data_IF_961109818004
#
_entry.id   IF_961109818004
#
_cell.length_a   1.000
_cell.length_b   1.000
_cell.length_c   1.000
_cell.angle_alpha   90.00
_cell.angle_beta   90.00
_cell.angle_gamma   90.00
#
_symmetry.space_group_name_H-M   'P 1'
#
loop_
_entity.id
_entity.type
_entity.pdbx_description
1 polymer ?
#
# COMPACT_ATOMS: atom_id res chain seq x y z
N UNK A 1 -14.77 12.38 10.38
CA UNK A 1 -13.98 11.00 10.56
C UNK A 1 -12.82 11.28 9.35
N UNK A 2 -11.58 10.86 10.69
CA UNK A 2 -10.31 11.03 9.84
C UNK A 2 -9.71 9.21 9.87
N UNK A 3 -9.67 9.11 8.03
CA UNK A 3 -9.55 8.06 7.90
C UNK A 3 -8.12 7.72 7.13
N UNK A 4 -7.18 6.51 7.81
CA UNK A 4 -6.05 6.26 6.33
C UNK A 4 -6.21 4.90 6.01
N UNK A 5 -5.66 5.55 4.43
CA UNK A 5 -5.68 4.43 3.55
C UNK A 5 -4.52 3.99 2.56
N UNK A 6 -4.17 2.69 3.01
CA UNK A 6 -3.30 2.22 2.92
C UNK A 6 -2.77 0.84 1.93
N UNK A 7 -2.08 1.62 1.03
CA UNK A 7 -1.81 0.80 -0.20
C UNK A 7 -0.68 -0.24 0.40
N UNK A 8 -1.20 -1.62 0.51
CA UNK A 8 -0.60 -2.22 1.01
C UNK A 8 0.27 -3.21 0.17
N UNK A 9 0.19 -3.02 -1.38
CA UNK A 9 1.32 -3.64 -2.20
C UNK A 9 2.61 -2.76 -2.17
N UNK A 10 2.22 -1.91 -2.09
CA UNK A 10 3.22 -0.49 -2.22
C UNK A 10 3.99 -0.66 -1.34
N UNK A 11 3.26 -0.27 0.06
CA UNK A 11 4.18 -0.27 1.31
C UNK A 11 5.00 -1.64 1.37
N UNK A 12 4.50 -2.62 1.26
CA UNK A 12 5.13 -4.07 1.38
C UNK A 12 6.46 -3.76 0.71
N UNK A 13 6.20 -3.85 -0.66
CA UNK A 13 7.21 -3.62 -1.50
C UNK A 13 8.59 -2.86 -1.29
N UNK A 14 8.41 -2.05 -0.79
CA UNK A 14 9.25 -0.29 -0.25
C UNK A 14 9.69 -1.09 0.83
N UNK A 15 9.01 -1.91 1.90
CA UNK A 15 10.12 -2.62 3.10
C UNK A 15 10.83 -3.92 2.96
N UNK A 16 10.46 -4.49 1.84
CA UNK A 16 10.69 -5.75 1.56
C UNK A 16 12.14 -5.42 0.71
N UNK A 17 12.23 -4.61 -0.04
CA UNK A 17 13.30 -4.13 -0.99
C UNK A 17 13.97 -3.16 0.00
N UNK A 18 13.82 -1.94 0.85
CA UNK A 18 14.34 -1.41 1.34
C UNK A 18 15.27 -2.22 2.27
N UNK A 19 14.73 -2.93 3.55
CA UNK A 19 15.16 -2.93 4.60
C UNK A 19 15.67 -4.53 4.28
N UNK A 20 16.98 -4.65 3.85
CA UNK A 20 17.88 -6.12 3.04
C UNK A 20 18.24 -6.92 4.47
N UNK A 21 18.99 -6.43 5.32
CA UNK A 21 19.98 -7.14 6.10
C UNK A 21 19.10 -7.47 7.53
N UNK A 22 17.15 -7.53 7.62
CA UNK A 22 16.58 -7.81 8.97
C UNK A 22 16.65 -8.94 8.70
N UNK A 23 17.33 -10.21 9.82
CA UNK A 23 16.84 -11.77 9.72
C UNK A 23 16.93 -12.11 11.40
N UNK A 24 15.65 -12.88 11.28
CA UNK A 24 15.10 -12.97 12.80
C UNK A 24 15.60 -14.64 12.26
N UNK A 25 16.37 -15.60 13.28
CA UNK A 25 16.20 -17.11 13.15
C UNK A 25 16.91 -17.80 11.74
N UNK A 26 17.31 -16.94 10.76
CA UNK A 26 18.22 -16.88 9.21
C UNK A 26 16.98 -16.72 8.64
N UNK A 27 15.81 -15.82 8.59
CA UNK A 27 14.72 -15.29 7.80
C UNK A 27 14.82 -14.34 7.97
N UNK A 28 14.57 -13.44 6.41
CA UNK A 28 14.58 -12.33 6.59
C UNK A 28 12.55 -11.53 6.87
N UNK A 29 13.20 -10.77 7.24
CA UNK A 29 11.96 -10.22 7.80
C UNK A 29 11.35 -8.57 7.13
N UNK A 30 12.61 -8.35 6.87
CA UNK A 30 12.26 -6.86 6.13
C UNK A 30 11.23 -6.33 6.06
N UNK A 31 10.50 -7.03 4.98
CA UNK A 31 9.21 -6.53 4.51
C UNK A 31 7.69 -6.48 5.89
N UNK A 32 8.06 -7.77 6.60
CA UNK A 32 6.83 -7.43 8.12
C UNK A 32 7.20 -6.26 8.78
N UNK A 33 8.51 -6.17 9.12
CA UNK A 33 8.90 -5.31 10.16
C UNK A 33 8.65 -3.55 9.82
N UNK A 34 9.53 -3.60 8.74
CA UNK A 34 8.92 -2.33 7.71
C UNK A 34 7.76 -1.78 7.42
N UNK A 35 6.68 -2.53 6.87
CA UNK A 35 5.14 -2.29 6.99
C UNK A 35 4.41 -2.09 8.34
N UNK A 36 4.46 -3.16 9.59
CA UNK A 36 3.71 -2.77 11.03
C UNK A 36 4.49 -1.64 11.90
N UNK A 37 6.19 -1.25 11.48
CA UNK A 37 6.37 -0.09 12.39
C UNK A 37 5.83 1.17 11.50
N UNK A 38 5.78 1.20 10.08
CA UNK A 38 5.11 2.11 9.23
C UNK A 38 3.88 2.67 9.69
N UNK A 39 2.95 1.79 9.75
CA UNK A 39 1.45 1.75 10.34
C UNK A 39 1.75 1.87 11.60
N UNK A 40 2.50 1.24 12.69
CA UNK A 40 1.90 2.14 13.96
C UNK A 40 2.93 3.42 14.20
N UNK A 41 3.70 3.71 13.58
CA UNK A 41 4.50 5.60 13.66
C UNK A 41 2.63 5.88 12.99
N UNK A 42 2.09 5.81 11.80
CA UNK A 42 1.22 6.63 11.31
C UNK A 42 0.03 6.52 12.46
N UNK A 43 -0.40 5.54 13.44
CA UNK A 43 -1.60 5.48 13.98
C UNK A 43 -0.74 6.00 15.56
N UNK A 44 0.49 6.48 16.24
CA UNK A 44 0.97 7.20 16.92
C UNK A 44 0.62 8.27 16.83
N UNK A 45 1.59 8.85 15.83
CA UNK A 45 1.60 10.72 15.09
C UNK A 45 -0.11 11.11 14.85
N UNK A 46 -0.78 10.16 14.42
CA UNK A 46 -2.37 10.49 14.01
C UNK A 46 -3.45 10.32 14.78
N UNK A 47 -4.21 10.61 15.29
CA UNK A 47 -5.20 9.94 15.41
C UNK A 47 -6.53 9.79 14.21
N UNK A 48 -5.98 8.16 13.56
CA UNK A 48 -7.57 7.92 13.03
C UNK A 48 -8.35 7.13 13.62
N UNK A 49 -9.45 7.84 12.88
CA UNK A 49 -10.93 7.19 13.45
C UNK A 49 -10.97 6.01 12.69
N UNK A 50 -10.61 5.11 11.71
CA UNK A 50 -10.42 4.30 10.58
C UNK A 50 -9.35 3.96 9.77
N UNK A 51 -8.67 2.90 9.63
CA UNK A 51 -7.94 2.28 8.78
C UNK A 51 -8.43 1.67 7.82
N UNK A 52 -8.14 1.42 6.63
CA UNK A 52 -8.13 0.12 5.49
C UNK A 52 -6.96 0.71 4.63
N UNK A 53 -6.45 -1.28 4.81
CA UNK A 53 -5.73 -1.44 3.62
C UNK A 53 -6.12 -2.45 2.36
N UNK A 54 -5.78 -1.64 1.15
CA UNK A 54 -5.95 -2.13 -0.29
C UNK A 54 -4.73 -2.81 -0.41
N UNK A 55 -5.61 -4.36 -0.95
CA UNK A 55 -4.25 -5.29 -1.54
C UNK A 55 -4.67 -5.08 -3.57
N UNK A 56 -3.29 -5.14 -4.16
CA UNK A 56 -4.09 -6.20 -5.42
C UNK A 56 -4.96 -7.50 -5.45
N UNK A 57 -5.64 -7.13 -6.20
CA UNK A 57 -6.70 -8.45 -6.46
C UNK A 57 -6.08 -9.51 -7.55
N UNK A 58 -6.71 -10.67 -7.68
CA UNK A 58 -5.62 -11.52 -8.46
C UNK A 58 -6.25 -11.53 -9.94
N UNK A 59 -4.65 -11.27 -10.49
CA UNK A 59 -5.49 -10.69 -12.14
C UNK A 59 -5.96 -8.96 -12.37
N UNK A 60 -5.16 -8.24 -11.41
CA UNK A 60 -5.48 -6.71 -11.14
C UNK A 60 -5.36 -6.47 -12.42
N UNK A 61 -3.97 -6.82 -13.27
CA UNK A 61 -4.07 -5.80 -14.53
C UNK A 61 -5.28 -6.48 -15.84
N UNK A 62 -5.46 -7.36 -15.73
CA UNK A 62 -6.84 -7.96 -16.46
C UNK A 62 -7.67 -6.74 -17.66
N UNK A 63 -8.14 -5.89 -16.82
CA UNK A 63 -8.87 -4.94 -17.27
C UNK A 63 -8.12 -3.99 -18.27
N UNK A 64 -6.65 -3.50 -17.56
CA UNK A 64 -5.80 -3.14 -18.33
C UNK A 64 -5.64 -3.03 -19.50
N UNK A 65 -5.24 -4.44 -18.97
CA UNK A 65 -4.54 -5.41 -20.84
C UNK A 65 -5.57 -5.34 -21.82
N UNK A 66 -6.57 -5.81 -21.17
CA UNK A 66 -8.00 -5.37 -22.40
C UNK A 66 -7.76 -4.51 -22.76
N UNK A 67 -7.79 -2.78 -22.38
CA UNK A 67 -7.71 -1.89 -23.55
C UNK A 67 -6.37 -1.61 -23.49
N UNK A 68 -5.09 -1.97 -22.81
CA UNK A 68 -3.79 -1.47 -23.36
C UNK A 68 -2.73 -2.68 -23.46
N UNK A 69 -3.12 -3.90 -24.38
CA UNK A 69 -2.21 -4.82 -24.38
C UNK A 69 -1.00 -4.98 -23.71
N UNK A 70 -0.03 -4.11 -24.09
CA UNK A 70 1.08 -3.72 -23.50
C UNK A 70 1.58 -3.08 -22.02
N UNK A 71 0.43 -3.51 -20.80
CA UNK A 71 0.37 -2.64 -20.15
C UNK A 71 1.21 -3.40 -19.19
N UNK A 72 2.48 -3.08 -18.47
CA UNK A 72 3.24 -3.80 -17.70
C UNK A 72 3.88 -4.68 -18.24
N UNK A 73 3.81 -5.32 -19.57
CA UNK A 73 4.76 -6.65 -20.39
C UNK A 73 6.23 -6.44 -19.84
N UNK A 74 6.99 -5.33 -19.74
CA UNK A 74 8.07 -4.63 -19.43
C UNK A 74 8.87 -5.05 -18.20
N UNK A 75 7.61 -5.13 -17.43
CA UNK A 75 7.78 -5.40 -15.61
C UNK A 75 8.51 -7.14 -15.41
N UNK A 76 9.45 -7.40 -15.99
CA UNK A 76 10.04 -8.86 -15.77
C UNK A 76 10.76 -8.47 -14.38
N UNK A 77 9.92 -9.09 -13.15
CA UNK A 77 11.07 -9.02 -11.98
C UNK A 77 11.87 -10.00 -11.99
N UNK A 78 12.94 -9.92 -11.88
CA UNK A 78 14.13 -10.80 -11.83
C UNK A 78 14.30 -11.07 -10.48
N UNK A 79 13.34 -11.66 -9.66
CA UNK A 79 13.57 -12.26 -8.49
C UNK A 79 13.71 -13.77 -8.35
N UNK A 80 15.08 -14.27 -8.07
CA UNK A 80 15.09 -15.38 -7.58
C UNK A 80 14.13 -16.22 -7.23
N UNK A 81 13.98 -17.52 -6.84
CA UNK A 81 12.77 -18.07 -6.38
C UNK A 81 12.51 -18.29 -5.00
N UNK A 82 13.87 -18.07 -4.15
CA UNK A 82 14.02 -18.06 -2.86
C UNK A 82 13.01 -17.07 -2.85
N UNK A 83 13.83 -16.02 -3.18
CA UNK A 83 13.63 -14.07 -2.19
C UNK A 83 11.84 -14.02 -3.07
N UNK A 84 11.46 -14.71 -4.33
CA UNK A 84 9.91 -14.88 -4.65
C UNK A 84 9.30 -15.83 -3.57
N UNK A 85 9.88 -16.98 -2.81
CA UNK A 85 9.04 -17.20 -2.03
C UNK A 85 9.29 -16.44 -0.39
N UNK A 86 10.24 -16.22 -0.35
CA UNK A 86 10.38 -15.20 1.60
C UNK A 86 8.93 -14.13 1.10
N UNK A 87 8.87 -13.10 -0.25
CA UNK A 87 8.41 -12.08 -0.25
C UNK A 87 6.78 -12.34 -0.02
N UNK A 88 6.30 -13.97 -0.77
CA UNK A 88 5.27 -13.98 -0.41
C UNK A 88 4.64 -14.83 0.83
N UNK A 89 5.70 -15.40 1.86
CA UNK A 89 5.47 -15.59 3.35
C UNK A 89 5.34 -14.19 3.75
N UNK A 90 6.31 -13.46 3.59
CA UNK A 90 6.51 -12.33 4.76
C UNK A 90 5.10 -11.28 4.04
N UNK A 91 4.77 -11.24 3.18
CA UNK A 91 3.56 -10.25 2.44
C UNK A 91 2.06 -11.24 3.12
N UNK A 92 2.14 -12.61 3.15
CA UNK A 92 1.21 -13.36 4.11
C UNK A 92 1.14 -13.25 5.17
N UNK A 93 1.78 -13.03 5.79
CA UNK A 93 2.22 -12.74 7.51
C UNK A 93 1.94 -11.22 7.73
N UNK A 94 2.44 -10.32 7.09
CA UNK A 94 1.31 -9.05 7.10
C UNK A 94 -0.06 -9.14 7.35
N UNK A 95 -0.87 -9.87 6.30
CA UNK A 95 -2.13 -9.88 6.40
C UNK A 95 -2.80 -10.40 7.93
N UNK A 96 -2.31 -11.85 8.01
CA UNK A 96 -2.48 -12.31 9.01
C UNK A 96 -2.75 -11.44 10.67
N UNK A 97 -1.60 -10.53 10.59
CA UNK A 97 -0.95 -9.65 11.69
C UNK A 97 -2.45 -8.48 11.38
N UNK A 98 -2.70 -8.12 10.38
CA UNK A 98 -3.65 -6.91 10.35
C UNK A 98 -4.86 -8.27 10.19
N UNK A 99 -5.44 -9.12 10.04
CA UNK A 99 -6.34 -9.31 10.82
C UNK A 99 -6.59 -10.10 12.13
N UNK A 100 -5.63 -10.19 12.91
CA UNK A 100 -5.34 -10.36 14.18
C UNK A 100 -5.83 -9.16 14.91
N UNK A 101 -5.20 -8.40 14.23
CA UNK A 101 -5.24 -6.92 14.94
C UNK A 101 -6.71 -6.11 14.19
N UNK A 102 -7.48 -6.88 13.64
CA UNK A 102 -8.97 -6.21 13.28
C UNK A 102 -8.86 -4.79 12.23
N UNK A 103 -7.81 -5.28 11.61
CA UNK A 103 -7.76 -4.21 10.91
C UNK A 103 -8.35 -4.67 9.10
N UNK A 104 -9.24 -4.14 9.01
CA UNK A 104 -10.17 -3.96 7.55
C UNK A 104 -8.91 -3.28 6.76
N UNK A 105 -9.05 -5.09 5.73
CA UNK A 105 -8.63 -5.42 4.90
C UNK A 105 -9.43 -5.71 3.13
N UNK A 106 -9.09 -4.66 2.03
CA UNK A 106 -10.10 -4.56 1.16
C UNK A 106 -9.06 -5.41 -0.26
N UNK A 107 -9.74 -6.40 -0.73
CA UNK A 107 -8.73 -6.62 -1.78
C UNK A 107 -10.17 -6.94 -2.98
N UNK A 108 -10.16 -6.68 -4.50
CA UNK A 108 -10.87 -7.48 -5.39
C UNK A 108 -10.51 -7.77 -6.62
N UNK A 109 -11.14 -8.67 -6.89
CA UNK A 109 -11.01 -9.69 -8.36
C UNK A 109 -10.35 -8.95 -9.33
N UNK A 110 -9.43 -8.43 -10.16
CA UNK A 110 -8.85 -7.70 -11.32
C UNK A 110 -9.24 -6.39 -11.21
N UNK A 111 -9.44 -5.79 -9.68
CA UNK A 111 -8.55 -4.66 -9.55
C UNK A 111 -7.08 -4.28 -9.06
N UNK A 112 -6.79 -3.43 -9.13
CA UNK A 112 -5.28 -3.13 -8.63
C UNK A 112 -5.86 -2.07 -7.16
N UNK A 113 -4.74 -2.03 -6.14
CA UNK A 113 -5.19 -1.37 -4.83
C UNK A 113 -5.49 0.50 -5.03
N UNK A 114 -4.82 1.01 -5.86
CA UNK A 114 -5.24 2.05 -6.70
C UNK A 114 -6.21 2.27 -7.36
N UNK A 115 -7.43 1.43 -7.60
CA UNK A 115 -8.26 1.66 -8.20
C UNK A 115 -9.20 2.17 -7.33
N UNK A 116 -8.78 1.05 -6.11
CA UNK A 116 -9.94 0.45 -5.52
C UNK A 116 -9.64 2.03 -4.03
N UNK A 117 -8.58 2.31 -4.14
CA UNK A 117 -8.34 3.47 -3.00
C UNK A 117 -9.29 4.93 -3.75
N UNK A 118 -8.86 5.21 -5.20
CA UNK A 118 -9.65 5.68 -5.90
C UNK A 118 -11.25 5.95 -5.72
N UNK A 119 -11.44 4.93 -6.11
CA UNK A 119 -13.15 4.31 -6.03
C UNK A 119 -13.81 4.62 -3.84
N UNK A 120 -12.99 4.56 -3.17
CA UNK A 120 -13.55 4.87 -2.15
C UNK A 120 -13.27 6.56 -1.64
N UNK A 121 -12.23 6.88 -2.24
CA UNK A 121 -11.90 8.88 -2.33
C UNK A 121 -13.10 9.40 -2.94
N UNK A 122 -13.86 8.94 -3.98
CA UNK A 122 -15.03 9.37 -4.77
C UNK A 122 -16.44 8.95 -3.93
N UNK A 123 -16.79 7.79 -2.95
CA UNK A 123 -17.57 7.52 -1.99
C UNK A 123 -17.42 7.96 -0.98
N UNK A 124 -16.49 8.20 -0.45
CA UNK A 124 -16.03 8.82 1.09
C UNK A 124 -15.96 10.71 0.90
N UNK A 125 -16.54 11.51 -0.24
CA UNK A 125 -15.59 12.47 -0.40
C UNK A 125 -15.56 13.71 0.61
N UNK A 126 -16.37 13.73 1.51
CA UNK A 126 -16.60 14.55 2.87
C UNK A 126 -15.77 13.95 3.85
N UNK A 127 -15.11 12.93 3.92
CA UNK A 127 -14.43 12.04 5.43
C UNK A 127 -12.79 12.77 4.59
N UNK A 128 -12.29 13.49 5.60
CA UNK A 128 -10.45 14.02 5.98
C UNK A 128 -10.22 12.22 5.71
N UNK A 129 -9.02 12.13 4.51
CA UNK A 129 -8.60 10.56 4.13
C UNK A 129 -6.95 10.98 4.03
N UNK A 130 -6.52 10.58 4.71
CA UNK A 130 -4.76 10.49 3.68
C UNK A 130 -4.14 8.82 3.33
N UNK A 131 -3.95 8.82 2.19
CA UNK A 131 -3.20 8.05 1.46
C UNK A 131 -1.95 7.72 1.80
N UNK A 132 -1.71 6.41 2.42
CA UNK A 132 -0.35 6.43 3.01
C UNK A 132 0.08 4.98 1.72
N UNK A 133 1.06 5.40 1.02
CA UNK A 133 1.55 5.06 -0.21
C UNK A 133 2.99 6.51 -0.81
N UNK A 134 3.92 5.36 -1.34
CA UNK A 134 5.19 6.27 -1.95
C UNK A 134 4.66 6.36 -3.99
N UNK A 135 3.76 6.01 -4.26
CA UNK A 135 3.04 6.34 -5.96
C UNK A 135 2.77 7.56 -5.97
N UNK A 136 3.28 8.06 -7.41
CA UNK A 136 2.97 9.83 -7.52
C UNK A 136 1.14 9.43 -8.40
N UNK A 137 1.16 8.82 -8.68
CA UNK A 137 -0.03 8.46 -9.24
C UNK A 137 -1.29 8.74 -8.29
N UNK A 138 -0.99 8.50 -7.24
CA UNK A 138 -2.05 8.98 -6.24
C UNK A 138 -2.41 10.62 -6.36
N UNK A 139 -0.99 11.44 -6.45
CA UNK A 139 -0.99 12.92 -6.44
C UNK A 139 -2.30 13.29 -7.17
N UNK A 140 -3.02 12.69 -8.45
CA UNK A 140 -4.57 13.29 -8.92
C UNK A 140 -5.21 13.14 -7.87
N UNK A 141 -5.41 12.47 -6.96
CA UNK A 141 -6.81 12.96 -5.89
C UNK A 141 -6.67 13.46 -4.52
N UNK A 142 -5.42 14.41 -4.43
CA UNK A 142 -5.19 15.23 -4.22
C UNK A 142 -6.34 16.42 -4.07
N UNK A 143 -6.81 16.64 -2.74
CA UNK A 143 -7.88 17.44 -2.92
C UNK A 143 -8.49 18.06 -1.43
N UNK A 144 -8.96 18.80 -0.82
CA UNK A 144 -9.60 19.33 0.31
C UNK A 144 -9.70 18.53 1.76
N UNK A 145 -10.19 17.32 1.02
CA UNK A 145 -10.37 16.21 2.42
C UNK A 145 -9.40 15.27 2.49
N UNK A 146 -8.59 15.52 1.46
CA UNK A 146 -7.37 14.46 1.11
C UNK A 146 -5.73 14.20 0.45
N UNK A 147 -5.03 13.94 1.71
CA UNK A 147 -3.82 14.14 1.10
C UNK A 147 -2.80 12.70 1.35
N UNK A 148 -1.76 12.99 0.85
CA UNK A 148 -0.79 11.17 0.80
C UNK A 148 0.49 11.65 1.51
N UNK A 149 0.76 10.85 2.61
CA UNK A 149 1.95 10.51 3.04
C UNK A 149 2.80 9.72 2.56
N UNK A 150 4.01 10.29 1.71
CA UNK A 150 4.46 9.19 1.60
C UNK A 150 5.79 8.52 2.49
N UNK A 151 5.84 6.84 2.61
CA UNK A 151 6.28 6.60 3.54
C UNK A 151 8.16 7.03 3.55
N UNK A 152 9.14 6.81 1.88
CA UNK A 152 10.05 6.74 1.33
C UNK A 152 10.17 8.67 2.13
N UNK A 153 9.83 9.65 1.78
CA UNK A 153 9.94 10.96 1.76
C UNK A 153 10.10 11.49 3.48
N UNK A 154 9.01 10.54 3.98
CA UNK A 154 8.28 11.12 4.71
C UNK A 154 7.65 12.46 5.08
N UNK A 155 7.36 12.69 3.97
CA UNK A 155 6.49 14.09 3.33
C UNK A 155 4.78 13.79 3.79
N UNK A 156 4.06 14.52 4.31
CA UNK A 156 2.51 14.78 4.10
C UNK A 156 2.49 15.83 2.77
N UNK A 157 1.74 14.85 1.75
CA UNK A 157 1.25 16.44 0.33
C UNK A 157 -0.40 16.49 0.54
N UNK A 158 -0.58 17.80 0.56
CA UNK A 158 -1.34 18.06 0.72
C UNK A 158 -2.07 19.23 -0.68
N UNK A 159 -3.70 19.70 -1.00
CA UNK A 159 -3.98 20.68 -1.95
C UNK A 159 -3.27 21.87 -1.82
N UNK A 160 -2.30 22.38 -2.57
CA UNK A 160 -1.49 23.74 -3.05
C UNK A 160 0.11 23.02 -3.36
N UNK A 161 0.22 22.35 -2.12
CA UNK A 161 2.02 21.83 -2.50
C UNK A 161 2.25 21.80 -4.03
N UNK A 162 3.49 22.21 -3.74
CA UNK A 162 4.52 21.94 -5.49
C UNK A 162 5.07 20.41 -5.44
N UNK A 163 4.79 19.70 -6.63
CA UNK A 163 5.23 18.58 -6.59
C UNK A 163 6.30 18.31 -7.23
#
# INVERSE_FOLDING_TARGET
>A
MKTLLVDGDNLFKIGFHGVRDLFVEGNHIGGVFHFINTLRKQIDEHNYDKIIVFWDGDDNSAVRRKLYPNYKLNRRQSMNEFKLESYHIQKQRVKEYLEECFVRQVRATECEADDLIAYYCQIANEESKTILSADKDYFQLIDEHTSIYSPISKVTFKVGDKV
#
